data_IF_832884738680
#
_entry.id   IF_832884738680
#
_cell.length_a   1.000
_cell.length_b   1.000
_cell.length_c   1.000
_cell.angle_alpha   90.00
_cell.angle_beta   90.00
_cell.angle_gamma   90.00
#
_symmetry.space_group_name_H-M   'P 1'
#
loop_
_entity.id
_entity.type
_entity.pdbx_description
1 polymer ?
#
# COMPACT_ATOMS: atom_id res chain seq x y z
N UNK A 1 21.35 -0.83 1.83
CA UNK A 1 20.07 -1.38 0.88
C UNK A 1 19.49 0.22 1.06
N UNK A 2 18.72 0.67 0.31
CA UNK A 2 18.82 1.68 0.44
C UNK A 2 17.57 2.12 -0.43
N UNK A 3 16.01 2.45 0.32
CA UNK A 3 14.70 2.60 -0.10
C UNK A 3 14.67 3.94 -1.22
N UNK A 4 14.24 3.95 -2.64
CA UNK A 4 14.45 5.38 -3.14
C UNK A 4 13.25 5.25 -3.67
N UNK A 5 12.42 4.55 -3.96
CA UNK A 5 10.81 4.60 -4.22
C UNK A 5 9.44 3.70 -3.55
N UNK A 6 8.34 3.68 -3.87
CA UNK A 6 7.53 2.76 -3.16
C UNK A 6 5.97 2.98 -4.23
N UNK A 7 5.14 1.95 -4.68
CA UNK A 7 3.98 2.47 -4.92
C UNK A 7 2.99 1.66 -4.37
N UNK A 8 1.82 1.75 -4.18
CA UNK A 8 0.93 0.97 -3.65
C UNK A 8 -0.35 1.04 -4.39
N UNK A 9 -1.11 -0.08 -4.69
CA UNK A 9 -2.58 0.16 -5.57
C UNK A 9 -3.38 -0.98 -4.07
N UNK A 10 -4.74 -0.37 -4.18
CA UNK A 10 -5.84 -0.62 -3.77
C UNK A 10 -6.87 -0.94 -4.90
N UNK A 11 -6.46 -2.06 -5.15
CA UNK A 11 -8.28 -3.12 -5.53
C UNK A 11 -9.47 -3.48 -4.66
N UNK A 12 -10.22 -2.30 -4.92
CA UNK A 12 -11.59 -2.36 -4.25
C UNK A 12 -12.42 -3.42 -5.16
N UNK A 13 -12.72 -4.62 -4.59
CA UNK A 13 -13.88 -5.41 -4.88
C UNK A 13 -14.64 -5.51 -3.87
N UNK A 14 -16.25 -6.40 -4.80
CA UNK A 14 -17.19 -6.25 -2.81
C UNK A 14 -16.74 -7.82 -2.11
N UNK A 15 -16.54 -6.63 -0.90
CA UNK A 15 -16.37 -7.61 0.23
C UNK A 15 -15.17 -7.41 0.50
N UNK A 16 -13.55 -6.84 -0.33
CA UNK A 16 -12.44 -7.40 -0.30
C UNK A 16 -11.85 -6.18 -0.96
N UNK A 17 -11.04 -5.67 -0.16
CA UNK A 17 -9.86 -5.11 -0.70
C UNK A 17 -8.19 -6.35 -0.77
N UNK A 18 -7.92 -5.59 -2.43
CA UNK A 18 -6.23 -6.53 -2.30
C UNK A 18 -5.96 -4.85 -2.14
N UNK A 19 -4.40 -4.55 -1.86
CA UNK A 19 -3.58 -3.94 -1.80
C UNK A 19 -2.25 -4.66 -2.51
N UNK A 20 -1.77 -4.24 -3.37
CA UNK A 20 -0.26 -4.54 -3.56
C UNK A 20 0.48 -3.31 -3.04
N UNK A 21 1.80 -3.36 -2.74
CA UNK A 21 2.85 -2.87 -2.06
C UNK A 21 4.00 -3.03 -2.63
N UNK A 22 5.09 -2.15 -3.43
CA UNK A 22 6.15 -2.63 -4.00
C UNK A 22 7.15 -1.48 -3.54
N UNK A 23 8.19 -1.72 -2.80
CA UNK A 23 9.18 -0.83 -2.24
C UNK A 23 10.65 -1.01 -3.32
N UNK A 24 11.13 -0.15 -4.30
CA UNK A 24 12.56 -0.23 -4.78
C UNK A 24 13.60 0.51 -3.55
N UNK A 25 14.82 -0.31 -4.14
CA UNK A 25 15.69 0.15 -3.36
C UNK A 25 17.21 -0.34 -4.26
N UNK A 26 17.96 0.64 -3.79
CA UNK A 26 19.28 0.93 -4.45
C UNK A 26 20.48 -0.27 -3.29
N UNK A 27 20.60 -1.18 -4.15
CA UNK A 27 22.30 -2.16 -3.48
C UNK A 27 23.06 -2.12 -4.26
N UNK A 28 24.41 -0.83 -4.38
CA UNK A 28 25.25 -1.19 -5.22
C UNK A 28 26.37 -1.88 -4.99
N UNK A 29 26.37 -2.75 -3.62
CA UNK A 29 27.38 -3.99 -3.11
C UNK A 29 26.52 -5.33 -3.60
N UNK A 30 25.15 -5.14 -4.42
CA UNK A 30 24.98 -6.46 -4.27
C UNK A 30 24.85 -7.28 -3.05
N UNK A 31 24.51 -7.33 -2.19
CA UNK A 31 24.53 -8.01 -0.88
C UNK A 31 23.56 -8.39 -0.54
N UNK A 32 22.50 -8.08 -1.26
CA UNK A 32 20.97 -8.59 -1.05
C UNK A 32 20.39 -10.06 -1.64
N UNK A 33 21.56 -10.20 -2.99
CA UNK A 33 21.31 -11.43 -4.11
C UNK A 33 21.76 -12.36 -3.24
N UNK A 34 22.58 -12.17 -2.42
CA UNK A 34 23.47 -13.24 -1.58
C UNK A 34 22.06 -13.67 -0.38
N UNK A 35 21.43 -13.22 -0.08
CA UNK A 35 20.24 -13.40 0.87
C UNK A 35 19.46 -14.38 0.07
N UNK A 36 19.16 -13.66 -1.39
CA UNK A 36 18.11 -14.65 -1.96
C UNK A 36 18.40 -16.11 -2.89
N UNK A 37 19.70 -15.77 -2.88
CA UNK A 37 20.39 -16.86 -3.23
C UNK A 37 20.32 -18.25 -2.46
N UNK A 38 20.34 -17.76 -0.83
CA UNK A 38 20.72 -18.83 -0.29
C UNK A 38 19.44 -19.31 0.74
N UNK A 39 18.62 -20.39 0.39
CA UNK A 39 17.35 -20.82 1.16
C UNK A 39 17.03 -20.50 2.40
N UNK A 40 18.09 -20.76 2.93
CA UNK A 40 17.39 -20.66 4.26
C UNK A 40 17.81 -19.21 4.76
N UNK A 41 18.67 -18.26 4.10
CA UNK A 41 18.63 -16.50 4.90
C UNK A 41 17.02 -15.98 3.78
N UNK A 42 16.83 -16.48 2.57
CA UNK A 42 15.61 -16.08 2.27
C UNK A 42 14.49 -16.66 3.10
N UNK A 43 14.43 -17.59 3.64
CA UNK A 43 13.11 -18.35 4.56
C UNK A 43 13.01 -17.28 5.52
N UNK A 44 14.14 -16.83 6.43
CA UNK A 44 14.37 -16.02 7.53
C UNK A 44 14.08 -14.27 7.29
N UNK A 45 14.37 -13.95 6.10
CA UNK A 45 14.17 -12.66 5.61
C UNK A 45 12.53 -12.51 5.42
N UNK A 46 12.00 -13.27 4.25
CA UNK A 46 10.76 -12.85 4.20
C UNK A 46 9.94 -13.12 5.76
N UNK A 47 10.43 -13.76 6.25
CA UNK A 47 9.09 -14.26 7.74
C UNK A 47 9.98 -13.05 8.36
N UNK A 48 10.68 -12.28 8.11
CA UNK A 48 10.93 -10.55 8.95
C UNK A 48 10.20 -9.75 8.80
N UNK A 49 10.07 -9.57 6.97
CA UNK A 49 9.76 -9.04 6.48
C UNK A 49 8.06 -8.88 6.51
N UNK A 50 7.64 -10.00 6.46
CA UNK A 50 6.05 -10.45 6.99
C UNK A 50 6.33 -9.84 8.60
N UNK A 51 6.58 -10.00 9.04
CA UNK A 51 6.12 -9.84 10.36
C UNK A 51 6.25 -8.60 10.62
N UNK A 52 7.61 -7.75 10.05
CA UNK A 52 7.39 -6.02 10.05
C UNK A 52 6.38 -5.13 9.90
N UNK A 53 5.89 -5.74 8.18
CA UNK A 53 4.85 -4.83 7.80
C UNK A 53 3.53 -5.28 8.01
N UNK A 54 3.20 -6.32 8.85
CA UNK A 54 2.18 -6.84 9.55
C UNK A 54 2.06 -5.75 11.26
N UNK A 55 2.75 -6.00 11.84
CA UNK A 55 2.85 -4.64 12.72
C UNK A 55 3.26 -3.06 12.67
N UNK A 56 3.07 -2.90 11.39
CA UNK A 56 3.21 -1.92 10.89
C UNK A 56 1.44 -1.32 10.99
N UNK A 57 0.44 -2.60 9.97
CA UNK A 57 -0.66 -2.45 9.46
C UNK A 57 -1.81 -2.83 10.83
N UNK A 58 -0.99 -3.53 12.03
CA UNK A 58 -2.01 -3.59 12.78
C UNK A 58 -1.70 -2.34 14.20
N UNK A 59 -0.73 -1.15 13.85
CA UNK A 59 -0.30 -0.56 14.54
C UNK A 59 -1.77 0.86 13.76
N UNK A 60 -2.51 0.64 12.26
CA UNK A 60 -3.15 1.32 12.12
C UNK A 60 -4.80 1.09 12.29
N UNK A 61 -5.82 2.19 12.20
CA UNK A 61 -6.79 2.05 12.36
C UNK A 61 -7.78 1.76 10.85
N UNK A 62 -7.79 0.96 10.81
CA UNK A 62 -9.20 0.99 9.16
C UNK A 62 -10.02 0.70 9.13
N UNK A 63 -10.95 1.37 8.78
CA UNK A 63 -12.51 1.47 8.68
C UNK A 63 -13.46 1.67 7.39
N UNK A 64 -14.16 0.99 6.99
CA UNK A 64 -15.37 0.59 6.18
C UNK A 64 -16.09 1.05 6.51
N UNK A 65 -17.01 1.93 6.20
CA UNK A 65 -18.06 2.43 6.38
C UNK A 65 -18.28 2.69 8.07
N UNK A 66 -17.64 2.73 8.84
CA UNK A 66 -17.11 2.67 10.49
C UNK A 66 -17.14 1.26 10.84
N UNK A 67 -16.74 0.36 10.29
CA UNK A 67 -16.85 -0.98 10.80
C UNK A 67 -14.97 -1.00 10.45
N UNK A 68 -14.36 -1.16 11.60
CA UNK A 68 -13.16 -1.48 11.83
C UNK A 68 -12.87 -2.92 10.98
N UNK A 69 -11.51 -2.55 10.21
CA UNK A 69 -11.13 -3.99 9.44
C UNK A 69 -9.73 -3.83 9.49
N UNK A 70 -9.06 -5.39 9.57
CA UNK A 70 -7.63 -5.51 9.79
C UNK A 70 -6.75 -5.92 8.29
N UNK A 71 -6.64 -5.05 7.96
CA UNK A 71 -5.00 -5.79 7.15
C UNK A 71 -4.62 -6.82 7.37
N UNK A 72 -4.33 -7.75 6.31
CA UNK A 72 -3.64 -9.11 6.46
C UNK A 72 -2.65 -9.00 5.38
N UNK A 73 -1.04 -9.53 5.66
CA UNK A 73 -0.20 -9.73 4.40
C UNK A 73 -0.07 -10.93 4.52
N UNK A 74 -0.42 -11.32 3.17
CA UNK A 74 -0.47 -12.63 2.42
C UNK A 74 0.50 -12.95 2.08
N UNK A 75 1.22 -12.22 1.09
CA UNK A 75 2.56 -12.84 0.55
C UNK A 75 3.51 -11.53 0.63
N UNK A 76 4.51 -11.63 0.74
CA UNK A 76 5.55 -11.44 0.27
C UNK A 76 6.73 -11.69 -0.69
N UNK A 77 7.07 -10.92 -1.60
CA UNK A 77 8.01 -11.55 -2.75
C UNK A 77 9.45 -10.18 -2.63
N UNK A 78 10.71 -11.19 -2.61
CA UNK A 78 11.77 -10.72 -3.37
C UNK A 78 11.82 -10.52 -4.63
N UNK A 79 12.25 -9.11 -5.27
CA UNK A 79 12.72 -9.39 -6.86
C UNK A 79 13.94 -8.76 -6.84
N UNK A 80 14.05 -8.85 -8.45
CA UNK A 80 15.17 -7.57 -8.94
C UNK A 80 14.77 -6.84 -10.11
N UNK A 81 14.92 -5.85 -10.50
CA UNK A 81 14.04 -4.92 -11.79
C UNK A 81 15.19 -4.41 -12.46
N UNK A 82 15.71 -5.73 -13.09
CA UNK A 82 16.44 -5.82 -14.67
C UNK A 82 17.79 -5.86 -14.04
N UNK A 83 18.42 -5.58 -12.84
CA UNK A 83 20.01 -5.58 -12.72
C UNK A 83 20.13 -6.23 -10.50
N UNK A 84 21.27 -6.45 -10.21
CA UNK A 84 20.97 -7.61 -9.07
C UNK A 84 21.47 -5.82 -7.57
N UNK A 85 21.75 -4.62 -8.41
CA UNK A 85 21.62 -3.74 -7.93
C UNK A 85 20.31 -2.49 -7.13
N UNK A 86 19.48 -3.31 -7.68
CA UNK A 86 18.02 -2.80 -7.98
C UNK A 86 17.19 -3.88 -7.26
N UNK A 87 17.17 -4.36 -6.10
CA UNK A 87 16.20 -5.01 -5.50
C UNK A 87 14.75 -4.48 -5.02
N UNK A 88 13.53 -4.75 -4.96
CA UNK A 88 12.57 -4.64 -5.00
C UNK A 88 11.87 -5.82 -4.13
N UNK A 89 10.68 -4.86 -2.59
CA UNK A 89 10.17 -5.73 -1.84
C UNK A 89 8.33 -5.67 -2.41
N UNK A 90 8.09 -6.61 -2.46
CA UNK A 90 6.52 -6.91 -2.93
C UNK A 90 5.64 -7.53 -1.73
N UNK A 91 4.68 -6.82 -1.51
CA UNK A 91 3.90 -7.20 -0.52
C UNK A 91 2.58 -7.19 -1.14
N UNK A 92 1.39 -8.23 -0.47
CA UNK A 92 0.09 -8.68 -1.26
C UNK A 92 -0.65 -8.61 0.09
N UNK A 93 -1.39 -7.73 0.65
CA UNK A 93 -2.41 -7.13 1.55
C UNK A 93 -3.74 -7.33 1.35
N UNK A 94 -4.58 -7.95 2.19
CA UNK A 94 -6.11 -7.85 1.96
C UNK A 94 -6.68 -8.08 3.30
N UNK A 95 -7.96 -7.20 3.19
CA UNK A 95 -8.65 -7.07 4.52
C UNK A 95 -10.10 -6.65 3.80
N UNK A 96 -11.18 -7.10 4.76
CA UNK A 96 -12.79 -6.95 4.42
C UNK A 96 -12.89 -5.63 4.03
N UNK A 97 -13.87 -5.97 3.11
CA UNK A 97 -15.07 -4.54 2.50
C UNK A 97 -16.17 -4.85 2.63
N UNK A 98 -16.80 -3.97 3.38
CA UNK A 98 -18.32 -4.58 4.22
C UNK A 98 -19.26 -3.28 3.23
N UNK A 99 -18.68 -3.41 2.17
CA UNK A 99 -19.39 -2.42 0.66
C UNK A 99 -20.93 -2.31 1.30
N UNK A 100 -21.66 -1.47 0.80
CA UNK A 100 -22.93 -1.33 0.76
C UNK A 100 -23.25 -0.60 -0.66
N UNK A 101 -24.50 -0.67 -0.97
CA UNK A 101 -25.31 0.13 -2.19
C UNK A 101 -25.63 1.67 -1.71
N UNK A 102 -25.05 2.53 -2.54
CA UNK A 102 -24.81 3.81 -1.98
C UNK A 102 -23.55 4.11 -1.74
N UNK A 103 -23.63 5.01 -0.56
CA UNK A 103 -22.13 5.86 -0.18
C UNK A 103 -21.45 4.68 0.73
N UNK A 104 -20.05 4.75 0.53
CA UNK A 104 -19.17 4.09 1.24
C UNK A 104 -17.93 4.72 1.88
N UNK A 105 -17.50 4.59 2.86
CA UNK A 105 -16.34 5.71 2.98
C UNK A 105 -15.57 4.66 3.39
N UNK A 106 -14.07 4.72 3.11
CA UNK A 106 -12.90 4.45 3.06
C UNK A 106 -12.56 5.51 4.39
N UNK A 107 -11.34 4.75 5.45
CA UNK A 107 -10.58 5.72 6.53
C UNK A 107 -9.49 5.08 7.21
N UNK A 108 -8.71 5.93 7.24
CA UNK A 108 -7.66 4.91 7.62
C UNK A 108 -6.28 6.34 8.89
N UNK A 109 -6.67 5.75 10.07
CA UNK A 109 -5.57 6.60 11.52
C UNK A 109 -4.24 5.52 11.39
N UNK A 110 -3.21 6.55 10.89
CA UNK A 110 -1.91 6.48 11.14
C UNK A 110 -0.88 7.21 12.06
N UNK A 111 0.12 7.10 12.33
CA UNK A 111 1.29 7.75 12.50
C UNK A 111 1.90 8.59 11.84
N UNK A 112 1.42 9.90 11.99
CA UNK A 112 2.19 11.06 11.20
C UNK A 112 4.05 10.28 10.81
N UNK A 113 4.24 10.61 9.85
CA UNK A 113 5.72 10.57 9.38
C UNK A 113 6.11 11.52 8.59
N UNK A 114 7.38 12.00 8.53
CA UNK A 114 8.21 12.89 7.33
C UNK A 114 8.83 11.17 6.15
N UNK A 115 8.50 11.73 5.14
CA UNK A 115 8.73 10.45 4.10
C UNK A 115 10.18 10.68 3.82
N UNK A 116 10.59 8.99 3.54
CA UNK A 116 12.31 9.03 2.96
C UNK A 116 12.11 9.31 1.73
N UNK A 117 11.19 8.87 0.40
CA UNK A 117 11.23 8.75 -0.42
C UNK A 117 9.79 9.05 -1.36
N UNK A 118 9.84 9.45 -2.67
CA UNK A 118 9.05 9.57 -3.11
C UNK A 118 7.92 8.72 -3.81
N UNK A 119 7.14 8.46 -3.30
CA UNK A 119 5.86 7.41 -3.27
C UNK A 119 4.38 7.80 -3.85
N UNK A 120 3.65 6.80 -5.03
CA UNK A 120 2.55 6.94 -5.74
C UNK A 120 1.86 5.84 -5.17
N UNK A 121 0.58 6.32 -4.52
CA UNK A 121 -0.54 5.10 -4.27
C UNK A 121 -1.98 5.25 -5.64
N UNK A 122 -2.57 4.04 -6.09
CA UNK A 122 -3.44 4.15 -6.95
C UNK A 122 -4.68 3.41 -6.13
N UNK A 123 -5.79 4.32 -6.00
CA UNK A 123 -6.89 3.35 -5.78
C UNK A 123 -7.90 3.17 -7.09
N UNK A 124 -8.79 1.50 -6.96
CA UNK A 124 -9.32 1.26 -8.31
C UNK A 124 -10.63 0.60 -7.56
N UNK A 125 -11.70 1.42 -7.50
CA UNK A 125 -12.86 1.32 -7.47
C UNK A 125 -13.59 0.59 -7.89
N UNK A 126 -14.89 -0.53 -7.94
CA UNK A 126 -15.45 -1.38 -8.81
C UNK A 126 -16.50 -0.45 -9.98
N UNK A 127 -16.42 -1.45 -10.53
CA UNK A 127 -17.04 -0.38 -12.41
C UNK A 127 -18.41 -0.30 -11.67
N UNK A 128 -18.50 1.19 -12.32
CA UNK A 128 -19.56 1.50 -11.82
C UNK A 128 -19.83 2.92 -10.38
N UNK A 129 -18.83 2.55 -9.82
CA UNK A 129 -18.22 3.37 -8.32
C UNK A 129 -18.12 4.77 -9.18
N UNK A 130 -18.42 5.57 -8.37
CA UNK A 130 -18.35 6.96 -8.52
C UNK A 130 -17.55 7.51 -7.40
N UNK A 131 -16.22 8.04 -7.24
CA UNK A 131 -15.64 9.00 -6.46
C UNK A 131 -16.29 10.60 -6.01
N UNK A 132 -16.75 10.32 -4.56
CA UNK A 132 -17.03 11.47 -4.34
C UNK A 132 -16.12 12.55 -3.45
N UNK A 133 -15.81 12.38 -2.78
CA UNK A 133 -14.83 13.17 -1.94
C UNK A 133 -13.21 12.16 -1.83
N UNK A 134 -12.12 13.01 -1.40
CA UNK A 134 -10.64 12.14 -1.54
C UNK A 134 -10.16 13.47 -0.23
N UNK A 135 -9.66 12.65 0.59
CA UNK A 135 -8.94 13.70 1.79
C UNK A 135 -7.77 12.69 2.30
N UNK A 136 -6.49 13.10 1.71
CA UNK A 136 -5.51 12.19 1.63
C UNK A 136 -4.18 13.27 2.14
N UNK A 137 -4.40 14.41 1.74
CA UNK A 137 -3.64 15.67 2.60
C UNK A 137 -2.49 15.83 1.18
N UNK A 138 -2.44 15.33 0.05
CA UNK A 138 -1.78 15.68 -1.34
C UNK A 138 -2.77 16.05 -2.40
N UNK A 139 -2.01 16.29 -2.79
CA UNK A 139 -2.72 16.96 -4.85
C UNK A 139 -3.17 15.49 -5.12
N UNK A 140 -4.36 15.26 -5.71
CA UNK A 140 -5.01 13.45 -6.52
C UNK A 140 -5.30 13.98 -8.03
N UNK A 141 -5.86 13.10 -8.68
CA UNK A 141 -6.56 12.64 -9.58
C UNK A 141 -7.39 11.88 -9.76
N UNK A 142 -8.66 11.92 -10.28
CA UNK A 142 -9.95 11.10 -10.52
C UNK A 142 -9.37 10.92 -11.89
N UNK A 143 -9.90 9.86 -12.19
CA UNK A 143 -9.53 9.05 -13.71
C UNK A 143 -10.87 8.30 -13.72
N UNK A 144 -11.35 8.59 -14.57
CA UNK A 144 -12.76 8.04 -14.74
C UNK A 144 -13.60 7.33 -14.04
N UNK A 145 -13.64 8.42 -13.29
CA UNK A 145 -14.63 8.79 -11.83
C UNK A 145 -14.60 7.59 -10.78
N UNK A 146 -13.43 6.28 -11.50
CA UNK A 146 -13.30 5.53 -10.00
C UNK A 146 -12.00 4.79 -9.60
N UNK A 147 -10.72 5.54 -10.35
CA UNK A 147 -9.75 5.81 -10.07
C UNK A 147 -9.04 6.80 -9.83
N UNK A 148 -8.48 6.73 -7.94
CA UNK A 148 -7.73 8.09 -7.25
C UNK A 148 -6.04 7.38 -7.39
N UNK A 149 -5.56 8.42 -7.93
CA UNK A 149 -4.11 8.65 -8.31
C UNK A 149 -3.43 9.57 -7.55
N UNK A 150 -2.41 9.85 -6.28
CA UNK A 150 -1.91 10.87 -5.47
C UNK A 150 -0.61 10.13 -5.37
N UNK A 151 0.28 11.32 -5.70
CA UNK A 151 1.74 11.41 -5.77
C UNK A 151 1.90 12.27 -3.97
N UNK A 152 2.90 10.92 -3.43
CA UNK A 152 3.76 12.22 -2.34
C UNK A 152 5.50 12.24 -2.58
N UNK A 153 5.76 13.38 -2.55
CA UNK A 153 6.99 13.44 -2.77
C UNK A 153 7.62 13.31 -1.11
N UNK A 154 9.27 13.04 -1.25
CA UNK A 154 10.14 12.87 -0.69
C UNK A 154 10.08 13.97 0.27
N UNK A 155 10.33 14.03 1.73
CA UNK A 155 10.47 15.00 3.06
C UNK A 155 9.17 15.64 3.29
N UNK A 156 7.86 15.61 2.38
CA UNK A 156 6.40 15.50 2.80
C UNK A 156 5.97 14.78 3.80
N UNK A 157 5.37 15.82 5.06
CA UNK A 157 4.76 15.33 6.69
C UNK A 157 3.43 14.92 5.85
N UNK A 158 3.22 13.58 6.37
CA UNK A 158 2.12 12.90 5.86
C UNK A 158 1.12 13.05 7.33
N UNK A 159 -0.50 13.54 7.11
CA UNK A 159 -1.24 14.10 7.92
C UNK A 159 -1.57 13.28 9.23
N UNK A 160 -1.79 12.03 8.75
CA UNK A 160 -1.86 11.28 10.24
C UNK A 160 -3.43 10.09 9.81
N UNK A 161 -4.38 10.99 9.00
CA UNK A 161 -5.74 10.44 8.71
C UNK A 161 -5.86 10.50 7.13
N UNK A 162 -6.69 9.80 6.64
CA UNK A 162 -6.80 10.14 5.09
C UNK A 162 -8.66 9.35 5.06
N UNK A 163 -9.09 9.92 3.78
CA UNK A 163 -10.32 9.26 3.50
C UNK A 163 -11.13 9.43 2.35
N UNK A 164 -11.61 8.66 1.90
CA UNK A 164 -12.23 8.27 0.63
C UNK A 164 -13.64 7.71 0.90
N UNK A 165 -14.49 8.80 -0.07
CA UNK A 165 -15.98 8.55 -0.23
C UNK A 165 -16.40 8.18 -1.52
N UNK A 166 -16.94 7.33 -1.81
CA UNK A 166 -17.29 6.93 -2.93
C UNK A 166 -18.53 6.58 -2.89
N UNK A 167 -19.21 6.44 -4.36
CA UNK A 167 -21.00 5.62 -4.52
C UNK A 167 -20.87 4.21 -5.27
N UNK A 168 -21.28 3.63 -4.83
CA UNK A 168 -21.69 2.61 -5.39
C UNK A 168 -22.66 2.20 -5.53
N UNK A 169 -23.42 1.69 -6.98
CA UNK A 169 -24.67 1.64 -7.68
C UNK A 169 -25.84 0.66 -6.71
#
# INVERSE_FOLDING_TARGET
MIPIYAYGIFDVTYGEVIQHIIFEYVDPGKKYVRVVKDRDKLTKELAILKRNMQAFLDAEEVKINNIRVYPKVINVKIGFSGTYERPYIKYIIVFEAPLRSGVNIYEDTYEPEVTEYDYVVTWVFPKGSKVLNVNVGFNYEVINERIVIFHVPEGSETPGFESISFLLP
#
